data_IF_163997992397
#
_entry.id   IF_163997992397
#
_cell.length_a   1.000
_cell.length_b   1.000
_cell.length_c   1.000
_cell.angle_alpha   90.00
_cell.angle_beta   90.00
_cell.angle_gamma   90.00
#
_symmetry.space_group_name_H-M   'P 1'
#
loop_
_entity.id
_entity.type
_entity.pdbx_description
1 polymer ?
#
# COMPACT_ATOMS: atom_id res chain seq x y z
N UNK A 1 17.98 41.08 -15.89
CA UNK A 1 16.82 39.66 -16.21
C UNK A 1 17.10 39.23 -14.30
N UNK A 2 15.68 39.60 -14.21
CA UNK A 2 15.05 39.53 -12.83
C UNK A 2 15.04 37.70 -12.42
N UNK A 3 15.73 36.88 -11.53
CA UNK A 3 15.56 35.14 -11.78
C UNK A 3 14.96 34.77 -10.77
N UNK A 4 14.47 36.28 -9.78
CA UNK A 4 13.42 35.93 -8.79
C UNK A 4 12.17 35.90 -9.51
N UNK A 5 11.74 36.85 -10.25
CA UNK A 5 10.24 36.63 -10.53
C UNK A 5 9.65 35.17 -11.53
N UNK A 6 10.86 34.35 -12.04
CA UNK A 6 10.40 33.85 -13.46
C UNK A 6 10.49 32.12 -12.09
N UNK A 7 10.89 32.20 -10.82
CA UNK A 7 11.35 31.39 -10.45
C UNK A 7 9.68 31.31 -9.22
N UNK A 8 9.25 32.60 -8.79
CA UNK A 8 7.49 32.84 -8.28
C UNK A 8 6.63 32.58 -9.31
N UNK A 9 6.63 33.04 -10.68
CA UNK A 9 5.64 33.10 -11.50
C UNK A 9 5.57 31.00 -11.74
N UNK A 10 6.41 30.38 -11.79
CA UNK A 10 6.27 29.00 -12.19
C UNK A 10 5.66 28.31 -10.81
N UNK A 11 6.14 29.06 -9.92
CA UNK A 11 5.82 28.44 -8.70
C UNK A 11 4.33 28.50 -8.40
N UNK A 12 3.52 29.96 -8.72
CA UNK A 12 1.97 29.61 -8.76
C UNK A 12 1.10 28.89 -9.57
N UNK A 13 2.06 28.78 -10.91
CA UNK A 13 1.21 28.12 -11.61
C UNK A 13 1.44 26.70 -11.41
N UNK A 14 2.02 26.55 -10.83
CA UNK A 14 1.84 25.13 -10.39
C UNK A 14 1.30 25.03 -9.19
N UNK A 15 1.01 25.71 -8.08
CA UNK A 15 0.01 25.46 -6.61
C UNK A 15 -1.44 25.41 -7.76
N UNK A 16 -1.67 26.59 -8.56
CA UNK A 16 -3.13 26.57 -9.49
C UNK A 16 -3.40 25.01 -9.93
N UNK A 17 -2.45 24.81 -10.68
CA UNK A 17 -2.78 23.27 -11.34
C UNK A 17 -2.49 22.37 -10.01
N UNK A 18 -2.44 22.34 -8.88
CA UNK A 18 -2.51 21.09 -7.79
C UNK A 18 -3.54 21.87 -6.98
N UNK A 19 -4.07 23.16 -7.49
CA UNK A 19 -5.64 23.24 -6.62
C UNK A 19 -6.74 22.62 -7.77
N UNK A 20 -6.27 22.65 -9.15
CA UNK A 20 -7.53 22.51 -10.21
C UNK A 20 -7.25 20.74 -9.97
N UNK A 21 -6.36 20.21 -10.11
CA UNK A 21 -6.51 18.60 -9.97
C UNK A 21 -6.97 18.17 -8.41
N UNK A 22 -6.51 18.84 -7.43
CA UNK A 22 -7.52 18.45 -6.11
C UNK A 22 -8.81 18.47 -6.28
N UNK A 23 -9.38 19.46 -6.91
CA UNK A 23 -10.98 20.22 -6.55
C UNK A 23 -11.67 19.38 -7.88
N UNK A 24 -10.71 18.73 -8.81
CA UNK A 24 -11.31 17.40 -9.90
C UNK A 24 -11.08 16.38 -9.32
N UNK A 25 -10.21 15.76 -8.68
CA UNK A 25 -10.14 14.31 -8.22
C UNK A 25 -11.24 14.18 -6.52
N UNK A 26 -11.57 15.52 -6.04
CA UNK A 26 -12.63 15.31 -4.88
C UNK A 26 -13.58 15.06 -5.64
N UNK A 27 -14.05 15.47 -6.75
CA UNK A 27 -15.25 15.77 -7.98
C UNK A 27 -15.46 14.18 -8.19
N UNK A 28 -14.57 13.48 -8.66
CA UNK A 28 -14.28 12.11 -9.24
C UNK A 28 -14.50 11.12 -7.93
N UNK A 29 -13.85 11.36 -6.65
CA UNK A 29 -13.35 10.38 -5.80
C UNK A 29 -14.53 10.41 -4.88
N UNK A 30 -15.38 11.46 -4.22
CA UNK A 30 -15.82 11.50 -3.14
C UNK A 30 -17.11 11.41 -3.87
N UNK A 31 -17.91 10.67 -3.37
CA UNK A 31 -19.70 11.13 -3.71
C UNK A 31 -20.30 10.65 -2.64
N UNK A 32 -21.69 11.11 -2.58
CA UNK A 32 -22.60 11.00 -1.59
C UNK A 32 -22.52 9.28 -0.76
N UNK A 33 -22.34 8.56 -1.77
CA UNK A 33 -22.23 6.90 -0.89
C UNK A 33 -21.04 6.57 -0.68
N UNK A 34 -19.66 7.41 -0.97
CA UNK A 34 -18.18 6.61 -1.05
C UNK A 34 -17.26 7.88 -1.09
N UNK A 35 -16.11 8.05 0.17
CA UNK A 35 -15.05 8.62 0.56
C UNK A 35 -14.14 8.24 0.16
N UNK A 36 -13.64 8.16 -1.15
CA UNK A 36 -12.74 7.66 -1.42
C UNK A 36 -11.37 8.81 -1.13
N UNK A 37 -11.23 9.85 -1.52
CA UNK A 37 -10.07 10.79 -1.42
C UNK A 37 -10.33 11.61 -0.06
N UNK A 38 -9.11 11.56 0.81
CA UNK A 38 -8.93 12.39 2.55
C UNK A 38 -8.19 13.32 1.82
N UNK A 39 -7.81 14.38 2.42
CA UNK A 39 -7.44 15.83 2.03
C UNK A 39 -6.84 15.81 3.50
N UNK A 40 -5.39 15.26 3.84
CA UNK A 40 -4.54 15.30 4.90
C UNK A 40 -4.19 16.80 5.81
N UNK A 41 -3.85 17.68 4.44
CA UNK A 41 -3.24 18.85 4.23
C UNK A 41 -3.21 19.72 3.33
N UNK A 42 -3.59 20.78 3.50
CA UNK A 42 -4.09 22.05 1.83
C UNK A 42 -2.54 22.96 2.08
N UNK A 43 -2.24 23.54 1.19
CA UNK A 43 -1.44 25.05 1.51
C UNK A 43 -2.23 26.04 1.66
N UNK A 44 -1.95 26.76 2.69
CA UNK A 44 -2.54 27.68 3.25
C UNK A 44 -1.68 29.15 3.46
N UNK A 45 -2.32 30.46 3.14
CA UNK A 45 -1.31 31.58 3.04
C UNK A 45 -0.63 31.73 4.11
N UNK A 46 -0.56 31.39 5.24
CA UNK A 46 -0.05 31.39 6.29
C UNK A 46 1.13 30.65 6.40
N UNK A 47 1.42 29.47 5.55
CA UNK A 47 2.50 28.14 5.93
C UNK A 47 2.96 27.54 4.94
N UNK A 48 4.09 27.12 5.13
CA UNK A 48 5.00 25.74 3.76
C UNK A 48 4.32 25.11 3.88
N UNK A 49 2.67 24.48 3.85
CA UNK A 49 2.47 23.45 3.81
C UNK A 49 2.30 22.90 2.89
N UNK A 50 2.11 22.18 2.20
CA UNK A 50 1.95 21.19 0.79
C UNK A 50 0.93 20.53 0.97
N UNK A 51 -0.32 20.43 0.23
CA UNK A 51 -1.36 19.33 -0.53
C UNK A 51 -0.51 17.92 -0.03
N UNK A 52 -1.33 17.47 0.88
CA UNK A 52 -0.84 16.10 1.56
C UNK A 52 -2.34 15.61 1.14
N UNK A 53 -2.49 14.10 0.41
CA UNK A 53 -3.73 13.63 0.15
C UNK A 53 -3.74 12.08 0.13
N UNK A 54 -4.42 11.17 0.69
CA UNK A 54 -4.67 10.08 1.09
C UNK A 54 -6.21 9.32 0.54
N UNK A 55 -5.34 8.19 -0.83
CA UNK A 55 -6.63 7.64 -1.69
C UNK A 55 -6.83 6.56 -1.80
N UNK A 56 -8.25 5.49 -1.09
CA UNK A 56 -8.32 4.69 -0.80
C UNK A 56 -8.59 3.91 -2.24
N UNK A 57 -7.90 3.02 -2.59
CA UNK A 57 -7.95 2.19 -4.04
C UNK A 57 -8.60 0.78 -3.59
N UNK A 58 -9.65 0.34 -4.56
CA UNK A 58 -10.38 -0.60 -4.55
C UNK A 58 -9.59 -1.71 -5.46
N UNK A 59 -9.00 -2.27 -5.92
CA UNK A 59 -8.81 -2.94 -6.97
C UNK A 59 -9.68 -3.96 -7.26
N UNK A 60 -9.88 -3.71 -8.49
CA UNK A 60 -10.73 -4.65 -9.30
C UNK A 60 -10.70 -5.83 -9.62
N UNK A 61 -11.21 -7.01 -9.14
CA UNK A 61 -10.59 -8.74 -9.96
C UNK A 61 -10.97 -8.42 -11.20
N UNK A 62 -10.13 -9.25 -12.06
CA UNK A 62 -10.89 -9.91 -12.86
C UNK A 62 -11.65 -11.09 -13.57
N UNK A 63 -11.67 -11.90 -12.13
CA UNK A 63 -12.97 -12.86 -11.47
C UNK A 63 -14.28 -12.26 -10.66
N UNK A 64 -15.06 -12.79 -11.17
CA UNK A 64 -16.02 -12.38 -9.68
C UNK A 64 -15.47 -12.56 -8.61
N UNK A 65 -14.63 -13.33 -7.80
CA UNK A 65 -13.97 -13.81 -6.51
C UNK A 65 -12.32 -14.08 -6.60
N UNK A 66 -11.97 -14.25 -5.44
CA UNK A 66 -10.30 -14.40 -5.35
C UNK A 66 -10.59 -15.12 -4.36
N UNK A 67 -9.71 -16.34 -4.80
CA UNK A 67 -8.93 -17.70 -4.13
C UNK A 67 -7.68 -16.86 -2.86
N UNK A 68 -7.91 -16.82 -1.20
CA UNK A 68 -7.08 -16.38 -0.38
C UNK A 68 -6.67 -17.15 0.17
N UNK A 69 -5.25 -17.79 0.14
CA UNK A 69 -5.08 -18.62 1.09
C UNK A 69 -4.32 -18.62 1.86
N UNK A 70 -4.13 -18.84 3.15
CA UNK A 70 -3.03 -18.29 4.19
C UNK A 70 -2.70 -19.23 5.08
N UNK A 71 -1.53 -18.76 5.61
CA UNK A 71 -0.46 -19.50 6.12
C UNK A 71 0.19 -19.01 7.45
N UNK A 72 -0.01 -19.44 8.43
CA UNK A 72 0.43 -19.00 9.78
C UNK A 72 1.26 -19.95 10.63
N UNK A 73 2.58 -19.44 11.41
CA UNK A 73 3.17 -19.99 12.05
C UNK A 73 2.76 -20.50 12.92
N UNK A 74 2.97 -21.92 13.19
CA UNK A 74 2.40 -22.47 14.47
C UNK A 74 2.48 -22.32 16.08
N UNK A 75 3.52 -21.45 15.72
CA UNK A 75 4.45 -20.77 17.50
C UNK A 75 4.83 -18.91 17.35
N UNK A 76 4.28 -18.83 18.13
CA UNK A 76 5.07 -17.17 17.64
C UNK A 76 5.65 -17.33 18.67
N UNK A 77 7.28 -17.37 18.80
CA UNK A 77 8.47 -16.79 20.05
C UNK A 77 8.13 -15.69 20.60
N UNK A 78 7.68 -16.11 21.69
CA UNK A 78 7.93 -15.00 22.90
C UNK A 78 8.86 -15.09 23.62
N UNK A 79 9.40 -15.90 23.24
CA UNK A 79 11.07 -15.66 23.94
C UNK A 79 12.58 -16.16 22.26
N UNK A 80 12.83 -14.66 22.24
CA UNK A 80 14.32 -14.64 21.78
C UNK A 80 15.50 -14.73 22.83
N UNK A 81 15.64 -15.92 23.78
CA UNK A 81 16.18 -16.40 23.85
C UNK A 81 17.37 -17.55 23.99
N UNK A 82 18.19 -16.75 22.66
CA UNK A 82 19.28 -18.30 21.65
C UNK A 82 20.60 -18.67 22.94
N UNK A 83 19.76 -19.97 23.34
CA UNK A 83 21.14 -20.96 23.86
C UNK A 83 20.79 -22.53 23.05
N UNK A 84 22.13 -22.59 22.95
CA UNK A 84 22.20 -23.74 21.88
C UNK A 84 22.32 -25.04 22.35
N UNK A 85 21.65 -26.06 21.80
CA UNK A 85 22.17 -27.41 21.37
C UNK A 85 21.19 -28.74 21.84
N UNK A 86 21.11 -29.72 20.33
CA UNK A 86 20.69 -30.65 20.85
C UNK A 86 19.21 -30.77 20.19
N UNK A 87 19.00 -32.00 19.16
CA UNK A 87 17.67 -32.20 18.84
C UNK A 87 16.32 -32.56 19.81
N UNK A 88 15.85 -31.83 20.21
CA UNK A 88 14.71 -32.06 21.15
C UNK A 88 13.53 -31.58 19.91
N UNK A 89 12.57 -32.36 18.96
CA UNK A 89 11.61 -31.93 18.95
C UNK A 89 10.26 -31.60 20.00
N UNK A 90 9.92 -30.63 19.89
CA UNK A 90 8.72 -30.11 20.82
C UNK A 90 7.73 -31.65 21.14
N UNK A 91 7.56 -31.77 21.89
CA UNK A 91 6.27 -33.09 22.15
C UNK A 91 5.04 -33.05 21.49
N UNK A 92 4.70 -34.21 20.80
CA UNK A 92 3.57 -33.69 19.86
C UNK A 92 2.16 -33.48 20.54
N UNK A 93 2.22 -33.10 21.91
CA UNK A 93 0.99 -32.65 22.36
C UNK A 93 0.59 -31.39 23.12
N UNK A 94 1.07 -30.11 22.71
CA UNK A 94 0.90 -28.85 22.86
C UNK A 94 0.13 -28.30 21.30
N UNK A 95 -1.18 -28.87 21.01
CA UNK A 95 -2.00 -28.49 19.96
C UNK A 95 -2.20 -27.04 20.69
N UNK A 96 -1.47 -26.09 20.66
CA UNK A 96 -2.25 -25.04 20.21
C UNK A 96 -2.99 -24.74 19.59
N UNK A 97 -4.14 -23.92 20.06
CA UNK A 97 -5.59 -24.00 19.36
C UNK A 97 -5.62 -23.46 17.90
N UNK A 98 -5.75 -23.44 16.89
CA UNK A 98 -6.05 -22.96 15.53
C UNK A 98 -6.02 -21.34 16.03
N UNK A 99 -5.65 -20.60 15.24
CA UNK A 99 -5.69 -19.13 15.50
C UNK A 99 -6.69 -18.89 14.53
N UNK A 100 -7.70 -18.28 15.80
CA UNK A 100 -9.39 -18.06 15.72
C UNK A 100 -9.52 -17.15 14.42
N UNK A 101 -9.63 -17.21 13.27
CA UNK A 101 -10.03 -15.91 12.16
C UNK A 101 -11.91 -15.68 12.49
N UNK A 102 -11.94 -14.70 12.02
CA UNK A 102 -13.30 -14.24 11.41
C UNK A 102 -14.06 -15.14 10.46
N UNK A 103 -15.42 -15.40 10.98
CA UNK A 103 -16.15 -16.10 9.96
C UNK A 103 -15.61 -17.60 9.84
N UNK A 104 -14.99 -18.10 11.17
CA UNK A 104 -15.12 -19.58 11.22
C UNK A 104 -13.94 -20.14 10.00
N UNK A 105 -13.25 -19.86 9.55
CA UNK A 105 -12.53 -20.68 8.01
C UNK A 105 -11.47 -21.61 9.32
N UNK A 106 -11.47 -22.77 8.49
CA UNK A 106 -11.13 -23.85 8.84
C UNK A 106 -9.53 -24.51 8.36
N UNK A 107 -8.64 -24.15 9.47
CA UNK A 107 -7.23 -24.21 9.24
C UNK A 107 -6.89 -25.63 9.69
N UNK A 108 -6.34 -26.04 8.57
CA UNK A 108 -5.97 -27.25 8.65
C UNK A 108 -4.17 -27.27 9.32
N UNK A 109 -3.56 -28.12 10.28
CA UNK A 109 -1.94 -28.14 10.34
C UNK A 109 -1.36 -29.00 9.32
N UNK A 110 -0.47 -27.88 8.87
CA UNK A 110 0.70 -28.67 7.59
C UNK A 110 1.12 -30.17 7.80
N UNK A 111 2.33 -30.82 7.08
CA UNK A 111 2.48 -32.52 7.21
C UNK A 111 3.77 -32.01 8.37
N UNK A 112 4.55 -31.08 8.24
CA UNK A 112 5.22 -30.84 9.23
C UNK A 112 5.08 -30.53 10.44
N UNK A 113 3.59 -30.48 10.61
CA UNK A 113 3.31 -29.91 11.84
C UNK A 113 3.92 -27.74 12.02
N UNK A 114 4.54 -27.14 11.28
CA UNK A 114 5.42 -25.97 11.74
C UNK A 114 3.77 -24.84 10.90
N UNK A 115 3.19 -25.00 10.76
CA UNK A 115 2.72 -24.03 9.96
C UNK A 115 0.51 -24.74 9.80
N UNK A 116 -0.42 -23.68 10.69
CA UNK A 116 -1.57 -23.38 10.07
C UNK A 116 -1.73 -23.00 8.01
N UNK A 117 -2.72 -23.83 7.83
CA UNK A 117 -2.86 -23.55 6.47
C UNK A 117 -4.69 -23.53 6.16
N UNK A 118 -4.87 -22.59 5.23
CA UNK A 118 -6.31 -22.62 5.19
C UNK A 118 -6.33 -21.55 3.92
N UNK A 119 -8.32 -22.38 3.41
CA UNK A 119 -8.14 -20.99 2.25
C UNK A 119 -9.73 -20.48 2.12
N UNK A 120 -9.72 -19.53 1.46
CA UNK A 120 -11.52 -18.89 1.52
C UNK A 120 -11.29 -17.77 0.34
N UNK A 121 -12.63 -17.81 0.25
CA UNK A 121 -13.03 -16.54 -1.19
C UNK A 121 -13.53 -15.20 -0.49
N UNK A 122 -13.21 -14.60 -1.67
CA UNK A 122 -13.75 -13.53 -1.27
C UNK A 122 -14.08 -12.67 -2.71
N UNK A 123 -14.89 -11.67 -2.36
CA UNK A 123 -15.68 -10.83 -3.91
C UNK A 123 -14.68 -9.36 -3.30
N UNK A 124 -14.49 -9.39 -2.21
CA UNK A 124 -13.46 -7.62 -2.76
C UNK A 124 -12.45 -8.07 -1.42
N UNK A 125 -11.60 -7.21 -2.21
CA UNK A 125 -9.93 -7.45 -1.14
C UNK A 125 -10.37 -6.41 -0.28
N UNK A 126 -9.19 -5.52 0.91
CA UNK A 126 -9.13 -4.36 1.98
C UNK A 126 -8.45 -2.97 0.73
N UNK A 127 -9.40 -1.88 1.03
CA UNK A 127 -8.45 -1.14 0.21
C UNK A 127 -6.83 -1.18 0.18
N UNK A 128 -6.14 -0.64 -0.74
CA UNK A 128 -4.95 -0.08 -0.70
C UNK A 128 -4.87 1.42 -0.61
N UNK A 129 -3.74 2.27 0.33
CA UNK A 129 -3.51 3.32 0.45
C UNK A 129 -2.62 3.51 -0.27
N UNK A 130 -2.99 4.67 -1.45
CA UNK A 130 -1.94 5.89 -2.27
C UNK A 130 -1.76 6.99 -0.95
N UNK A 131 -0.44 7.03 -0.02
CA UNK A 131 -0.31 8.53 0.11
C UNK A 131 0.28 9.55 -0.54
N UNK A 132 0.07 10.48 -1.01
CA UNK A 132 0.56 11.07 -2.21
C UNK A 132 1.08 12.84 -1.23
N UNK A 133 2.10 13.47 -0.91
CA UNK A 133 2.50 14.71 -1.22
C UNK A 133 2.68 15.58 -2.02
N UNK A 134 2.45 17.15 -2.41
CA UNK A 134 2.62 17.71 -3.44
C UNK A 134 3.51 18.46 -3.42
N UNK A 135 5.04 18.57 -3.88
CA UNK A 135 5.92 19.39 -4.12
C UNK A 135 5.44 20.83 -4.65
N UNK A 136 6.31 21.87 -3.78
CA UNK A 136 6.37 23.21 -4.94
C UNK A 136 6.42 23.07 -6.60
N UNK A 137 7.18 22.19 -6.69
CA UNK A 137 7.77 21.95 -8.53
C UNK A 137 6.91 21.13 -8.93
N UNK A 138 6.13 20.74 -8.56
CA UNK A 138 4.79 19.54 -9.48
C UNK A 138 3.35 20.27 -10.10
N UNK A 139 2.90 20.17 -10.80
CA UNK A 139 3.56 19.05 -12.00
C UNK A 139 4.73 19.38 -12.87
N UNK A 140 4.79 20.59 -12.97
CA UNK A 140 5.93 21.57 -14.08
C UNK A 140 7.33 20.98 -14.32
N UNK A 141 7.48 20.18 -13.03
CA UNK A 141 9.15 19.43 -12.88
C UNK A 141 9.07 18.30 -12.38
N UNK A 142 8.68 17.96 -11.15
CA UNK A 142 8.87 16.79 -10.18
C UNK A 142 7.29 15.67 -10.22
N UNK A 143 7.77 14.84 -10.37
CA UNK A 143 6.53 13.74 -9.31
C UNK A 143 5.60 13.95 -8.12
N UNK A 144 4.86 13.76 -7.51
CA UNK A 144 4.24 14.18 -6.17
C UNK A 144 5.18 12.97 -5.78
N UNK A 145 5.87 13.24 -4.26
CA UNK A 145 5.93 12.41 -3.23
C UNK A 145 4.93 11.08 -2.55
N UNK A 146 5.10 10.06 -3.05
CA UNK A 146 3.66 9.18 -3.03
C UNK A 146 4.78 8.04 -1.86
N UNK A 147 3.79 7.38 -1.35
CA UNK A 147 3.82 5.92 -0.77
C UNK A 147 2.63 5.01 -1.19
N UNK A 148 2.71 3.53 -1.57
CA UNK A 148 1.53 2.43 -1.51
C UNK A 148 1.58 1.92 -0.59
N UNK A 149 0.96 1.79 -0.07
CA UNK A 149 0.91 0.85 1.76
C UNK A 149 -0.62 -0.04 1.67
N UNK A 150 -0.44 -1.13 1.39
CA UNK A 150 -1.35 -2.76 1.30
C UNK A 150 -1.21 -3.72 2.20
N UNK A 151 -2.16 -4.33 2.93
CA UNK A 151 -1.83 -5.44 3.88
C UNK A 151 -1.56 -6.69 3.83
N UNK A 152 -2.13 -6.90 2.27
CA UNK A 152 -2.14 -8.26 1.25
C UNK A 152 -1.14 -8.05 0.16
N UNK A 153 -0.18 -7.20 0.21
CA UNK A 153 0.97 -7.55 -0.96
C UNK A 153 2.53 -7.51 -0.13
N UNK A 154 3.07 -8.30 -0.50
CA UNK A 154 3.92 -7.95 -0.42
C UNK A 154 5.29 -6.64 -0.25
N UNK A 155 6.48 -6.68 0.31
CA UNK A 155 7.36 -5.51 -0.25
C UNK A 155 7.67 -5.04 -1.54
N UNK A 156 8.01 -6.55 -2.13
CA UNK A 156 8.66 -6.59 -3.47
C UNK A 156 7.57 -6.52 -4.78
N UNK A 157 6.11 -6.49 -4.09
CA UNK A 157 4.61 -6.63 -5.20
C UNK A 157 4.89 -4.62 -4.86
N UNK A 158 4.79 -4.25 -3.93
CA UNK A 158 4.72 -2.85 -3.27
C UNK A 158 5.79 -1.98 -4.03
N UNK A 159 6.84 -2.33 -4.02
CA UNK A 159 7.83 -1.78 -4.92
C UNK A 159 7.62 -1.80 -6.48
N UNK A 160 6.90 -3.36 -6.79
CA UNK A 160 6.82 -3.19 -8.37
C UNK A 160 5.79 -2.15 -8.93
N UNK A 161 4.96 -2.29 -7.85
CA UNK A 161 3.89 -1.25 -8.19
C UNK A 161 3.91 0.53 -7.97
N UNK A 162 5.06 0.71 -7.28
CA UNK A 162 5.81 2.17 -6.95
C UNK A 162 6.51 2.25 -8.20
N UNK A 163 7.32 1.48 -8.78
CA UNK A 163 8.33 1.63 -9.99
C UNK A 163 7.15 1.68 -11.37
N UNK A 164 6.11 1.01 -11.03
CA UNK A 164 5.17 1.24 -12.48
C UNK A 164 4.38 2.96 -12.13
N UNK A 165 4.41 3.09 -11.61
CA UNK A 165 3.92 4.52 -10.87
C UNK A 165 4.57 5.64 -11.40
N UNK A 166 5.84 4.88 -11.26
CA UNK A 166 6.91 6.31 -11.32
C UNK A 166 7.41 6.25 -13.39
N UNK A 167 7.01 5.18 -13.85
CA UNK A 167 6.85 5.17 -15.30
C UNK A 167 5.85 5.78 -15.66
N UNK A 168 4.81 6.22 -15.39
CA UNK A 168 3.68 6.69 -15.70
C UNK A 168 3.67 7.99 -15.70
N UNK A 169 4.49 8.32 -14.77
CA UNK A 169 4.94 9.67 -14.34
C UNK A 169 5.80 9.90 -15.87
N UNK A 170 6.41 9.54 -15.83
CA UNK A 170 7.90 9.65 -17.13
C UNK A 170 6.89 10.02 -18.00
N UNK A 171 6.12 9.28 -18.75
CA UNK A 171 5.24 9.92 -19.59
C UNK A 171 4.14 10.67 -19.87
N UNK A 172 3.61 11.33 -18.37
CA UNK A 172 2.43 11.92 -18.65
C UNK A 172 3.37 13.61 -18.89
N UNK A 173 4.23 13.56 -19.74
CA UNK A 173 4.72 14.75 -19.91
C UNK A 173 4.38 16.38 -18.84
N UNK A 174 4.67 16.10 -17.76
CA UNK A 174 4.71 17.15 -17.00
C UNK A 174 3.22 17.46 -16.74
N UNK A 175 2.40 16.92 -16.61
CA UNK A 175 0.80 17.28 -16.17
C UNK A 175 0.49 16.71 -14.93
N UNK A 176 -0.66 16.86 -14.13
CA UNK A 176 -1.35 16.33 -13.70
C UNK A 176 -1.57 14.56 -13.51
N UNK A 177 -1.20 13.57 -12.17
CA UNK A 177 -0.82 12.47 -13.20
C UNK A 177 -1.85 11.65 -11.88
N UNK A 178 -2.34 12.53 -10.43
CA UNK A 178 -3.12 11.30 -9.65
C UNK A 178 -4.11 10.66 -9.88
N UNK A 179 -5.20 11.19 -10.58
CA UNK A 179 -6.21 10.49 -11.29
C UNK A 179 -5.77 9.23 -12.30
N UNK A 180 -4.82 9.10 -12.92
CA UNK A 180 -3.86 8.26 -14.01
C UNK A 180 -3.54 7.02 -12.96
N UNK A 181 -2.41 7.13 -12.17
CA UNK A 181 -1.92 6.41 -10.82
C UNK A 181 -3.36 6.28 -10.28
N UNK A 182 -4.28 6.73 -10.04
CA UNK A 182 -5.86 5.75 -9.18
C UNK A 182 -6.34 4.83 -9.82
N UNK A 183 -6.67 5.14 -11.37
CA UNK A 183 -7.49 4.72 -12.32
C UNK A 183 -6.37 3.17 -12.45
N UNK A 184 -5.34 3.27 -12.65
CA UNK A 184 -4.26 1.95 -13.19
C UNK A 184 -4.13 1.18 -12.06
N UNK A 185 -3.72 1.85 -11.07
CA UNK A 185 -4.07 0.68 -9.86
C UNK A 185 -5.41 0.05 -9.24
N UNK A 186 -6.39 0.73 -9.29
CA UNK A 186 -7.82 0.08 -9.51
C UNK A 186 -8.19 -1.20 -10.79
N UNK A 187 -7.75 -0.44 -11.81
CA UNK A 187 -8.10 -1.40 -13.00
C UNK A 187 -6.61 -2.25 -13.30
N UNK A 188 -5.64 -1.94 -13.29
CA UNK A 188 -4.09 -2.56 -14.24
C UNK A 188 -3.91 -3.77 -12.67
N UNK A 189 -3.61 -3.05 -11.22
CA UNK A 189 -2.36 -3.79 -10.49
C UNK A 189 -2.73 -5.07 -10.06
N UNK A 190 -3.62 -5.63 -10.08
CA UNK A 190 -4.06 -7.18 -10.32
C UNK A 190 -3.57 -8.42 -11.19
N UNK A 191 -3.77 -7.35 -12.54
CA UNK A 191 -3.06 -8.41 -13.25
C UNK A 191 -1.76 -7.88 -13.62
N UNK A 192 -0.90 -7.11 -13.38
CA UNK A 192 0.08 -6.52 -12.90
C UNK A 192 0.73 -7.43 -11.89
N UNK A 193 0.59 -7.50 -11.17
CA UNK A 193 1.12 -8.46 -10.20
C UNK A 193 0.52 -10.08 -10.26
N UNK A 194 0.14 -10.52 -11.53
CA UNK A 194 -0.53 -11.69 -11.82
C UNK A 194 -1.13 -12.40 -10.39
N UNK A 195 -2.10 -11.68 -9.85
CA UNK A 195 -3.38 -11.85 -8.69
C UNK A 195 -4.29 -11.91 -9.60
N UNK A 196 -4.70 -13.17 -10.35
CA UNK A 196 -5.98 -13.28 -11.26
C UNK A 196 -7.02 -14.01 -10.42
N UNK A 197 -6.77 -14.98 -9.52
CA UNK A 197 -7.99 -16.10 -8.96
C UNK A 197 -7.29 -16.18 -7.72
N UNK A 198 -6.10 -16.60 -7.53
CA UNK A 198 -5.42 -17.18 -6.48
C UNK A 198 -4.18 -15.43 -5.69
N UNK A 199 -4.75 -15.45 -4.45
CA UNK A 199 -4.36 -14.72 -3.31
C UNK A 199 -3.09 -15.32 -2.36
N UNK A 200 -1.99 -15.41 -2.38
CA UNK A 200 -1.19 -15.76 -1.07
C UNK A 200 -0.22 -15.10 -0.18
N UNK A 201 -1.41 -14.84 1.24
CA UNK A 201 -1.35 -14.36 2.36
C UNK A 201 -0.07 -14.86 3.02
N UNK A 202 0.98 -13.97 3.39
CA UNK A 202 1.99 -14.59 4.27
C UNK A 202 1.91 -13.65 5.45
N UNK A 203 2.67 -14.36 6.63
CA UNK A 203 2.71 -13.27 7.86
C UNK A 203 3.76 -12.50 7.70
N UNK A 204 3.11 -10.92 8.09
CA UNK A 204 3.99 -9.81 8.37
C UNK A 204 5.17 -10.72 8.98
N UNK A 205 6.48 -10.72 8.90
CA UNK A 205 7.68 -11.08 9.71
C UNK A 205 8.00 -9.62 9.94
N UNK A 206 7.50 -8.52 11.38
CA UNK A 206 8.32 -7.72 12.00
C UNK A 206 9.60 -7.90 11.70
N UNK A 207 10.56 -6.39 10.89
CA UNK A 207 11.50 -6.53 10.98
C UNK A 207 12.15 -5.84 12.47
N UNK A 208 12.45 -6.69 13.49
CA UNK A 208 12.95 -6.37 14.02
C UNK A 208 14.40 -5.83 13.48
N UNK A 209 14.46 -5.01 13.27
CA UNK A 209 16.30 -4.38 12.59
C UNK A 209 16.23 -3.25 13.72
N UNK A 210 17.49 -3.10 14.32
CA UNK A 210 18.30 -1.96 14.83
C UNK A 210 18.20 -0.72 15.38
N UNK A 211 17.77 -0.30 16.09
CA UNK A 211 18.06 0.93 16.84
C UNK A 211 19.98 0.93 17.08
N UNK A 212 20.55 0.77 16.08
CA UNK A 212 21.79 1.44 16.16
C UNK A 212 21.89 2.55 17.13
N UNK A 213 22.06 2.74 18.14
CA UNK A 213 22.68 4.20 18.63
C UNK A 213 23.86 4.54 18.49
N UNK A 214 24.51 5.41 17.89
CA UNK A 214 25.31 6.30 17.49
C UNK A 214 25.68 6.56 18.75
N UNK A 215 26.87 6.05 18.96
CA UNK A 215 28.20 6.47 19.84
C UNK A 215 28.51 7.66 19.14
#
# INVERSE_FOLDING_TARGET
MDIGSFKDEKFEDNLQEQRDEVFALQSIFNTDDEEKLKILSEVTEDKDNLFTLLVLICPKPVQEAIQVDVVVPAVVDEDDEELEGAAAAPPMNEASSPPSFANNIQLSRSLSGQRWQGSFVVKFLSPMNLLVTFPPTYPSSSPPNFHVSCEWLTPSQLEALESMLQSLWSEACHMPIIFTWVDWLENNCLSHLAITDQLMLRPSVASHDDMQETS
#
